data_IF_212627200183
#
_entry.id   IF_212627200183
#
_cell.length_a   1.000
_cell.length_b   1.000
_cell.length_c   1.000
_cell.angle_alpha   90.00
_cell.angle_beta   90.00
_cell.angle_gamma   90.00
#
_symmetry.space_group_name_H-M   'P 1'
#
loop_
_entity.id
_entity.type
_entity.pdbx_description
1 polymer ?
#
# COMPACT_ATOMS: atom_id res chain seq x y z
N UNK A 1 5.61 -17.69 59.21
CA UNK A 1 6.22 -18.04 58.61
C UNK A 1 5.44 -18.87 56.73
N UNK A 2 4.36 -18.81 56.62
CA UNK A 2 4.01 -18.84 55.77
C UNK A 2 3.50 -17.79 54.71
N UNK A 3 3.51 -16.53 55.77
CA UNK A 3 3.78 -15.60 54.31
C UNK A 3 5.01 -15.19 53.90
N UNK A 4 6.13 -15.91 54.73
CA UNK A 4 7.33 -15.31 54.06
C UNK A 4 7.50 -16.12 52.68
N UNK A 5 7.15 -17.80 52.89
CA UNK A 5 7.85 -18.38 51.61
C UNK A 5 6.59 -18.31 50.27
N UNK A 6 5.27 -17.70 50.42
CA UNK A 6 4.56 -16.76 49.40
C UNK A 6 5.17 -15.72 48.96
N UNK A 7 6.01 -14.57 50.05
CA UNK A 7 6.42 -13.52 49.28
C UNK A 7 8.06 -13.98 48.69
N UNK A 8 8.70 -15.21 49.23
CA UNK A 8 9.84 -15.29 48.20
C UNK A 8 9.44 -16.18 47.15
N UNK A 9 8.34 -16.74 46.81
CA UNK A 9 8.10 -17.23 45.43
C UNK A 9 7.23 -16.70 44.32
N UNK A 10 6.83 -14.96 45.00
CA UNK A 10 6.36 -14.47 44.42
C UNK A 10 7.57 -13.63 43.38
N UNK A 11 8.57 -13.28 44.19
CA UNK A 11 9.33 -12.50 44.05
C UNK A 11 10.14 -13.62 43.06
N UNK A 12 10.75 -14.69 43.62
CA UNK A 12 11.45 -15.77 42.57
C UNK A 12 10.41 -16.01 40.67
N UNK A 13 9.43 -15.68 41.12
CA UNK A 13 8.34 -15.65 39.96
C UNK A 13 8.91 -14.37 39.47
N UNK A 14 9.07 -13.20 39.47
CA UNK A 14 9.25 -12.15 39.18
C UNK A 14 10.45 -11.88 38.14
N UNK A 15 12.00 -12.22 39.24
CA UNK A 15 13.03 -12.54 38.84
C UNK A 15 12.67 -13.36 37.64
N UNK A 16 12.07 -14.76 37.82
CA UNK A 16 12.21 -15.35 36.43
C UNK A 16 11.28 -14.82 34.94
N UNK A 17 10.82 -14.04 35.30
CA UNK A 17 9.80 -13.38 33.91
C UNK A 17 10.78 -12.12 33.70
N UNK A 18 11.50 -11.27 34.22
CA UNK A 18 12.58 -10.60 34.40
C UNK A 18 13.92 -10.93 33.20
N UNK A 19 14.49 -12.18 33.91
CA UNK A 19 15.06 -13.21 33.05
C UNK A 19 15.24 -13.14 31.92
N UNK A 20 14.28 -13.68 31.78
CA UNK A 20 13.19 -14.06 30.16
C UNK A 20 13.15 -13.12 29.39
N UNK A 21 13.10 -11.18 29.80
CA UNK A 21 12.75 -10.58 29.31
C UNK A 21 13.69 -10.04 28.61
N UNK A 22 14.96 -10.13 29.66
CA UNK A 22 16.63 -9.74 29.39
C UNK A 22 16.69 -10.73 28.55
N UNK A 23 16.65 -11.98 27.97
CA UNK A 23 17.05 -13.09 27.00
C UNK A 23 16.44 -12.29 25.98
N UNK A 24 15.02 -11.80 25.76
CA UNK A 24 14.53 -11.70 24.35
C UNK A 24 14.77 -10.80 23.81
N UNK A 25 15.32 -9.59 24.55
CA UNK A 25 16.27 -8.26 24.55
C UNK A 25 17.81 -8.69 23.95
N UNK A 26 18.12 -9.59 24.35
CA UNK A 26 19.76 -10.17 24.66
C UNK A 26 19.94 -10.65 22.69
N UNK A 27 18.64 -11.88 22.56
CA UNK A 27 18.01 -12.15 21.31
C UNK A 27 17.80 -11.39 19.97
N UNK A 28 17.95 -9.99 20.93
CA UNK A 28 17.12 -9.04 19.55
C UNK A 28 15.77 -9.18 19.24
N UNK A 29 15.29 -9.54 20.22
CA UNK A 29 13.83 -9.84 19.92
C UNK A 29 12.96 -8.74 20.56
N UNK A 30 13.33 -7.35 19.70
CA UNK A 30 12.99 -6.21 21.01
C UNK A 30 11.32 -5.52 21.55
N UNK A 31 10.71 -6.02 20.59
CA UNK A 31 8.99 -5.97 20.44
C UNK A 31 8.83 -6.79 21.48
N UNK A 32 9.28 -8.19 21.50
CA UNK A 32 9.06 -9.31 22.38
C UNK A 32 9.37 -8.87 23.72
N UNK A 33 10.66 -8.05 24.36
CA UNK A 33 11.28 -7.71 25.07
C UNK A 33 10.87 -6.58 25.84
N UNK A 34 10.08 -5.65 25.13
CA UNK A 34 9.41 -4.85 25.31
C UNK A 34 7.64 -4.93 26.04
N UNK A 35 7.18 -5.60 25.21
CA UNK A 35 5.97 -6.29 25.64
C UNK A 35 6.27 -7.17 27.19
N UNK A 36 7.48 -7.86 27.16
CA UNK A 36 7.38 -8.64 28.18
C UNK A 36 8.25 -7.44 29.83
N UNK A 37 8.97 -6.82 29.59
CA UNK A 37 9.20 -5.83 30.59
C UNK A 37 8.17 -4.93 30.67
N UNK A 38 7.25 -5.04 29.61
CA UNK A 38 5.84 -4.46 30.48
C UNK A 38 5.10 -4.65 31.43
N UNK A 39 4.87 -5.77 31.10
CA UNK A 39 4.18 -6.88 31.80
C UNK A 39 4.75 -7.06 33.49
N UNK A 40 6.15 -6.70 33.12
CA UNK A 40 6.56 -6.47 35.10
C UNK A 40 6.44 -5.34 35.71
N UNK A 41 5.71 -3.90 35.21
CA UNK A 41 5.62 -2.68 35.58
C UNK A 41 6.48 -1.97 36.30
N UNK A 42 6.42 -1.81 37.71
CA UNK A 42 7.62 -1.26 38.59
C UNK A 42 8.44 -2.22 39.11
N UNK A 43 8.71 -3.35 38.56
CA UNK A 43 9.84 -4.18 38.86
C UNK A 43 10.92 -4.08 38.38
N UNK A 44 11.66 -3.77 39.55
CA UNK A 44 13.23 -3.61 39.23
C UNK A 44 13.19 -1.87 38.19
N UNK A 45 14.27 -2.32 37.45
CA UNK A 45 14.45 -1.32 36.38
C UNK A 45 13.67 -1.37 34.67
N UNK A 46 12.32 -2.41 34.89
CA UNK A 46 11.63 -2.62 33.64
C UNK A 46 11.32 -1.50 32.84
N UNK A 47 10.31 -0.84 33.78
CA UNK A 47 9.87 0.22 33.06
C UNK A 47 11.06 0.86 31.60
N UNK A 48 12.13 0.91 32.25
CA UNK A 48 13.85 1.73 31.46
C UNK A 48 14.31 1.16 30.55
N UNK A 49 14.07 -0.71 30.80
CA UNK A 49 13.72 -1.49 29.57
C UNK A 49 12.66 -1.38 28.97
N UNK A 50 12.10 -1.21 28.81
CA UNK A 50 10.65 -1.03 27.81
C UNK A 50 10.88 -0.27 27.09
N UNK A 51 11.66 1.19 27.88
CA UNK A 51 11.58 2.29 26.64
C UNK A 51 13.45 1.99 25.72
N UNK A 52 14.28 1.40 26.57
CA UNK A 52 15.14 1.07 25.82
C UNK A 52 15.02 -0.22 24.65
N UNK A 53 14.63 -1.38 24.51
CA UNK A 53 13.82 -2.29 24.45
C UNK A 53 12.71 -1.56 23.03
N UNK A 54 12.15 -0.73 23.09
CA UNK A 54 11.55 -0.26 22.10
C UNK A 54 12.52 1.04 21.15
N UNK A 55 13.05 1.63 21.85
CA UNK A 55 14.29 2.08 21.06
C UNK A 55 15.28 1.32 19.76
N UNK A 56 15.79 0.38 20.79
CA UNK A 56 16.69 -0.63 20.04
C UNK A 56 16.06 -0.92 18.65
N UNK A 57 14.59 -1.77 19.17
CA UNK A 57 13.65 -1.54 17.92
C UNK A 57 13.42 -0.85 16.59
N UNK A 58 13.27 0.42 16.94
CA UNK A 58 13.15 1.63 16.31
C UNK A 58 14.46 1.79 15.33
N UNK A 59 14.91 1.45 16.23
CA UNK A 59 16.66 1.31 15.73
C UNK A 59 17.03 0.52 14.31
N UNK A 60 16.77 -0.45 15.07
CA UNK A 60 16.70 -1.67 14.05
C UNK A 60 16.00 -1.32 12.54
N UNK A 61 15.00 -1.12 12.81
CA UNK A 61 14.01 -0.67 11.59
C UNK A 61 14.49 0.01 10.57
N UNK A 62 14.71 1.22 11.47
CA UNK A 62 15.49 2.26 10.49
C UNK A 62 16.27 1.91 9.76
N UNK A 63 17.40 1.24 10.35
CA UNK A 63 18.83 0.73 9.57
C UNK A 63 18.22 0.04 8.72
N UNK A 64 17.44 -0.99 9.01
CA UNK A 64 16.79 -1.68 7.68
C UNK A 64 16.45 -1.39 6.68
N UNK A 65 15.50 -0.07 6.93
CA UNK A 65 14.57 0.17 5.64
C UNK A 65 15.77 1.42 5.19
N UNK A 66 16.79 1.94 5.74
CA UNK A 66 18.08 3.12 5.00
C UNK A 66 18.72 1.87 3.88
N UNK A 67 19.05 0.66 4.26
CA UNK A 67 19.99 -0.27 3.50
C UNK A 67 19.57 -0.02 2.77
N UNK A 68 17.64 -0.93 2.84
CA UNK A 68 17.60 -1.34 1.47
C UNK A 68 16.90 -0.42 0.87
N UNK A 69 16.67 1.21 1.20
CA UNK A 69 16.82 2.40 0.63
C UNK A 69 17.88 2.83 -0.80
N UNK A 70 18.80 2.35 -0.23
CA UNK A 70 19.81 2.09 -0.68
C UNK A 70 20.58 1.34 -1.73
N UNK A 71 19.87 0.02 -1.36
CA UNK A 71 19.76 -0.94 -2.79
C UNK A 71 19.17 -0.85 -3.36
N UNK A 72 17.39 -0.44 -3.19
CA UNK A 72 16.56 0.11 -4.58
C UNK A 72 15.75 -0.99 -4.03
N UNK A 73 15.21 -1.86 -2.84
CA UNK A 73 14.15 -2.24 -2.57
C UNK A 73 13.49 -1.62 -1.52
N UNK A 74 12.54 -0.77 -2.56
CA UNK A 74 11.61 -0.09 -2.00
C UNK A 74 10.35 -0.97 -1.56
N UNK A 75 9.74 -1.82 -1.60
CA UNK A 75 9.01 -2.89 -1.37
C UNK A 75 9.26 -3.35 -0.28
N UNK A 76 10.40 -3.80 0.23
CA UNK A 76 10.90 -3.93 1.64
C UNK A 76 10.55 -2.77 2.80
N UNK A 77 11.18 -1.65 1.91
CA UNK A 77 10.89 -0.10 2.98
C UNK A 77 9.54 0.18 3.50
N UNK A 78 9.03 -0.45 2.53
CA UNK A 78 7.16 -0.16 2.41
C UNK A 78 6.58 -0.71 3.34
N UNK A 79 7.00 -1.68 3.43
CA UNK A 79 6.32 -2.94 4.04
C UNK A 79 6.44 -2.39 6.18
N UNK A 80 7.77 -2.86 5.79
CA UNK A 80 9.06 -2.51 7.18
C UNK A 80 8.00 -1.05 7.81
N UNK A 81 8.02 -0.34 7.06
CA UNK A 81 7.64 1.39 7.64
C UNK A 81 6.01 2.01 7.65
N UNK A 82 5.58 1.12 6.93
CA UNK A 82 4.04 0.82 7.11
C UNK A 82 2.93 1.02 8.45
N UNK A 83 3.59 0.13 9.50
CA UNK A 83 2.99 0.53 10.47
C UNK A 83 3.26 1.87 11.44
N UNK A 84 4.71 2.42 11.02
CA UNK A 84 4.97 4.01 11.35
C UNK A 84 4.36 5.12 10.82
N UNK A 85 4.03 4.80 9.50
CA UNK A 85 3.87 6.33 8.50
C UNK A 85 2.58 7.21 9.78
N UNK A 86 2.00 6.42 9.86
CA UNK A 86 0.53 7.88 10.56
C UNK A 86 0.82 7.56 12.57
N UNK A 87 1.96 7.01 12.58
CA UNK A 87 2.30 6.66 14.27
C UNK A 87 3.40 8.31 14.36
N UNK A 88 2.92 8.57 15.76
CA UNK A 88 3.82 9.42 16.30
C UNK A 88 5.39 8.86 16.78
N UNK A 89 6.04 9.28 15.75
CA UNK A 89 7.61 8.87 16.19
C UNK A 89 8.89 9.72 16.75
N UNK A 90 9.50 9.22 17.68
CA UNK A 90 10.73 10.29 18.23
C UNK A 90 11.27 11.13 17.48
N UNK A 91 11.97 12.35 17.65
CA UNK A 91 12.05 13.33 16.50
C UNK A 91 13.47 12.36 15.52
N UNK A 92 14.27 11.73 16.37
CA UNK A 92 15.41 11.15 15.96
C UNK A 92 15.31 9.87 14.64
N UNK A 93 14.02 9.29 14.76
CA UNK A 93 13.15 8.70 13.89
C UNK A 93 12.51 9.19 13.34
N UNK A 94 11.94 10.31 12.96
CA UNK A 94 10.98 11.21 11.54
C UNK A 94 11.18 11.08 10.65
N UNK A 95 12.48 10.45 10.04
CA UNK A 95 12.93 10.43 9.07
C UNK A 95 12.38 9.11 8.04
N UNK A 96 11.95 8.20 9.10
CA UNK A 96 11.06 7.21 8.82
C UNK A 96 9.87 7.62 8.04
N UNK A 97 9.25 8.53 8.38
CA UNK A 97 7.71 8.89 7.09
C UNK A 97 8.42 9.43 5.72
N UNK A 98 9.64 9.87 5.33
CA UNK A 98 9.66 10.65 4.29
C UNK A 98 10.81 9.48 3.75
N UNK A 99 11.31 8.43 3.94
CA UNK A 99 11.50 7.10 4.00
C UNK A 99 10.33 6.81 3.23
N UNK A 100 9.44 6.59 3.81
CA UNK A 100 8.32 5.69 3.03
C UNK A 100 7.49 6.15 2.22
N UNK A 101 7.11 7.47 2.58
CA UNK A 101 6.74 8.44 1.14
C UNK A 101 7.77 8.47 -0.14
N UNK A 102 9.08 8.37 0.21
CA UNK A 102 9.88 8.05 -1.23
C UNK A 102 10.10 7.13 -1.43
N UNK A 103 10.41 6.04 -0.63
CA UNK A 103 10.31 4.47 -1.35
C UNK A 103 9.00 3.87 -2.11
N UNK A 104 7.61 4.57 -1.65
CA UNK A 104 5.80 4.79 -2.26
C UNK A 104 6.41 5.30 -3.73
N UNK A 105 7.01 6.38 -3.90
CA UNK A 105 6.67 7.46 -4.81
C UNK A 105 7.97 6.51 -5.83
N UNK A 106 8.77 5.86 -5.34
CA UNK A 106 10.10 5.13 -6.40
C UNK A 106 9.67 4.01 -6.95
N UNK A 107 8.82 3.11 -5.76
CA UNK A 107 8.19 1.72 -6.53
C UNK A 107 6.95 2.74 -7.53
N UNK A 108 6.28 3.26 -7.41
CA UNK A 108 5.11 3.54 -8.14
C UNK A 108 5.56 4.17 -9.58
N UNK A 109 7.01 4.49 -9.49
CA UNK A 109 7.78 4.67 -10.66
C UNK A 109 8.28 3.37 -11.93
N UNK A 110 8.39 2.57 -10.89
CA UNK A 110 9.19 1.21 -11.33
C UNK A 110 7.90 0.58 -11.75
N UNK A 111 7.01 0.69 -11.22
CA UNK A 111 5.78 0.34 -11.79
C UNK A 111 5.12 0.54 -12.88
N UNK A 112 5.44 1.60 -13.50
CA UNK A 112 4.94 2.28 -14.43
C UNK A 112 5.87 2.12 -15.55
N UNK A 113 6.92 2.53 -15.02
CA UNK A 113 8.00 1.87 -16.32
C UNK A 113 7.72 0.63 -16.61
N UNK A 114 7.68 -0.02 -15.98
CA UNK A 114 7.07 -1.56 -16.21
C UNK A 114 5.85 -1.52 -16.74
N UNK A 115 5.30 -0.99 -17.16
CA UNK A 115 4.20 -0.94 -18.03
C UNK A 115 2.45 -1.20 -17.44
N UNK A 116 3.20 -0.88 -15.80
CA UNK A 116 1.88 -1.83 -15.13
C UNK A 116 1.55 0.00 -13.77
N UNK A 117 0.95 0.83 -14.61
CA UNK A 117 0.50 2.08 -14.03
C UNK A 117 -0.19 1.61 -12.91
N UNK A 118 -0.98 0.83 -13.30
CA UNK A 118 -2.99 0.85 -12.47
C UNK A 118 -1.72 -0.09 -10.64
N UNK A 119 -0.93 -0.85 -10.82
CA UNK A 119 -0.18 -1.42 -9.84
C UNK A 119 0.30 -0.17 -9.03
N UNK A 120 0.70 0.74 -9.36
CA UNK A 120 1.11 2.20 -8.81
C UNK A 120 0.03 2.60 -8.38
N UNK A 121 -1.53 2.67 -8.23
CA UNK A 121 -2.36 3.40 -7.78
C UNK A 121 -2.69 2.93 -6.00
N UNK A 122 -2.73 2.17 -6.00
CA UNK A 122 -2.54 1.20 -4.52
C UNK A 122 -1.80 2.16 -3.24
N UNK A 123 -0.25 1.74 -4.18
CA UNK A 123 0.87 2.56 -3.42
C UNK A 123 0.63 4.11 -3.55
N UNK A 124 0.21 4.72 -4.32
CA UNK A 124 0.06 6.28 -4.36
C UNK A 124 -1.31 6.62 -3.51
N UNK A 125 -2.33 5.82 -2.95
CA UNK A 125 -3.30 6.04 -2.35
C UNK A 125 -2.48 6.02 -1.02
N UNK A 126 -1.58 5.16 -0.56
CA UNK A 126 -1.33 5.14 0.98
C UNK A 126 -0.79 6.55 1.04
N UNK A 127 -0.27 7.29 0.11
CA UNK A 127 0.48 8.47 0.60
C UNK A 127 -0.45 9.80 -0.14
N UNK A 128 -1.45 9.78 -0.31
CA UNK A 128 -2.49 10.68 -0.84
C UNK A 128 -2.27 12.14 -0.08
N UNK A 129 -1.82 12.09 0.97
CA UNK A 129 -1.39 13.79 1.15
C UNK A 129 0.07 14.27 0.45
N UNK A 130 0.49 13.09 0.15
CA UNK A 130 1.83 13.83 -0.42
C UNK A 130 1.51 14.41 -1.63
N UNK A 131 2.02 15.50 -2.12
CA UNK A 131 1.50 16.50 -3.18
C UNK A 131 1.85 15.89 -4.96
N UNK A 132 3.12 15.31 -4.64
CA UNK A 132 3.79 14.17 -5.55
C UNK A 132 2.94 12.83 -6.52
N UNK A 133 2.64 12.48 -5.17
CA UNK A 133 1.57 11.33 -5.04
C UNK A 133 -0.22 11.81 -5.89
N UNK A 134 -0.59 12.95 -5.27
CA UNK A 134 -2.07 13.53 -5.39
C UNK A 134 -1.72 13.59 -7.44
N UNK A 135 -0.25 14.33 -7.89
CA UNK A 135 -0.02 14.80 -9.37
C UNK A 135 0.06 13.39 -9.86
N UNK A 136 0.79 12.22 -9.77
CA UNK A 136 1.01 11.13 -10.18
C UNK A 136 -0.54 10.33 -10.70
N UNK A 137 -1.34 10.49 -9.37
CA UNK A 137 -2.96 10.30 -9.64
C UNK A 137 -3.60 10.95 -10.70
N UNK A 138 -3.35 11.79 -10.89
CA UNK A 138 -3.89 12.61 -11.62
C UNK A 138 -3.66 12.05 -13.60
N UNK A 139 -2.84 10.78 -13.52
CA UNK A 139 -2.86 10.27 -14.91
C UNK A 139 -4.16 9.78 -15.50
N UNK A 140 -4.18 10.21 -16.69
CA UNK A 140 -5.17 9.49 -17.31
C UNK A 140 -5.75 8.50 -17.43
N UNK A 141 -4.94 7.61 -17.27
CA UNK A 141 -5.32 6.20 -16.98
C UNK A 141 -6.12 5.69 -15.95
N UNK A 142 -5.53 6.45 -14.81
CA UNK A 142 -6.56 6.53 -13.32
C UNK A 142 -7.51 7.38 -13.64
N UNK A 143 -7.84 8.12 -14.00
CA UNK A 143 -9.15 9.51 -14.37
C UNK A 143 -10.31 8.52 -15.33
N UNK A 144 -9.68 7.24 -15.54
CA UNK A 144 -10.68 6.37 -16.44
C UNK A 144 -11.34 5.60 -15.41
N UNK A 145 -10.96 5.52 -14.29
CA UNK A 145 -11.64 4.36 -13.11
C UNK A 145 -13.24 4.91 -13.21
N UNK A 146 -13.97 3.90 -13.19
CA UNK A 146 -15.09 4.10 -12.86
C UNK A 146 -16.26 3.26 -14.10
N UNK A 147 -17.76 4.11 -14.27
CA UNK A 147 -18.65 3.95 -15.48
C UNK A 147 -18.88 5.04 -16.19
N UNK A 148 -19.26 4.38 -17.50
CA UNK A 148 -19.05 5.72 -18.86
C UNK A 148 -20.33 5.12 -19.62
N UNK A 149 -20.15 5.77 -20.42
CA UNK A 149 -21.48 5.40 -21.15
C UNK A 149 -21.72 6.61 -22.85
N UNK A 150 -21.42 6.22 -23.60
CA UNK A 150 -21.17 6.89 -25.25
C UNK A 150 -22.55 7.72 -25.46
N UNK A 151 -22.28 8.12 -26.37
CA UNK A 151 -23.85 8.83 -27.10
C UNK A 151 -25.00 7.45 -27.85
N UNK A 152 -24.30 6.59 -28.27
CA UNK A 152 -25.21 5.70 -28.56
C UNK A 152 -25.46 4.75 -27.13
N UNK A 153 -25.55 4.61 -26.36
CA UNK A 153 -26.09 3.66 -25.18
C UNK A 153 -24.92 3.34 -25.05
N UNK A 154 -23.31 2.77 -25.13
CA UNK A 154 -22.63 2.07 -25.02
C UNK A 154 -22.27 2.55 -23.96
N UNK A 155 -21.75 1.00 -22.61
CA UNK A 155 -21.24 1.57 -21.48
C UNK A 155 -19.57 0.68 -21.82
N UNK A 156 -19.14 1.52 -20.96
CA UNK A 156 -17.36 1.11 -20.68
C UNK A 156 -17.56 1.11 -18.79
N UNK A 157 -17.37 0.32 -18.58
CA UNK A 157 -16.52 -0.04 -17.16
C UNK A 157 -15.03 -0.32 -17.22
N UNK A 158 -14.49 0.68 -16.08
CA UNK A 158 -12.67 0.76 -15.73
C UNK A 158 -12.55 0.06 -14.47
N UNK A 159 -12.19 -0.33 -14.45
CA UNK A 159 -11.57 -0.86 -12.38
C UNK A 159 -10.37 -0.44 -12.64
N UNK A 160 -10.13 -0.53 -10.87
CA UNK A 160 -9.35 -0.57 -10.28
C UNK A 160 -7.59 -1.56 -10.38
N UNK A 161 -8.46 -2.61 -10.51
CA UNK A 161 -7.55 -3.90 -10.92
C UNK A 161 -6.94 -3.99 -12.20
N UNK A 162 -6.91 -3.23 -13.21
CA UNK A 162 -6.68 -3.08 -14.30
C UNK A 162 -7.81 -3.70 -15.04
N UNK A 163 -9.08 -4.62 -14.55
CA UNK A 163 -10.03 -5.46 -15.79
C UNK A 163 -11.11 -3.93 -15.95
N UNK A 164 -11.72 -4.18 -17.53
CA UNK A 164 -12.36 -3.28 -17.86
C UNK A 164 -13.81 -3.81 -18.88
N UNK A 165 -14.86 -3.38 -18.34
CA UNK A 165 -16.01 -4.44 -18.99
C UNK A 165 -16.36 -3.33 -20.40
N UNK A 166 -16.17 -3.71 -21.97
CA UNK A 166 -16.72 -2.24 -22.94
C UNK A 166 -18.07 -3.06 -23.73
N UNK A 167 -18.59 -2.38 -24.04
CA UNK A 167 -19.74 -2.92 -24.72
C UNK A 167 -19.99 -4.49 -24.58
N UNK A 168 -20.29 -4.89 -23.28
CA UNK A 168 -20.45 -5.96 -21.86
C UNK A 168 -19.30 -7.34 -22.66
N UNK A 169 -18.14 -7.22 -23.41
CA UNK A 169 -17.14 -7.81 -23.54
C UNK A 169 -15.68 -7.09 -22.24
N UNK A 170 -15.25 -8.71 -21.55
CA UNK A 170 -14.50 -8.13 -20.36
C UNK A 170 -13.04 -8.09 -21.04
N UNK A 171 -12.01 -7.68 -20.50
CA UNK A 171 -11.10 -7.63 -20.50
C UNK A 171 -9.85 -6.98 -19.24
N UNK A 172 -8.67 -6.10 -20.43
CA UNK A 172 -8.24 -5.50 -19.48
C UNK A 172 -7.40 -3.98 -19.83
N UNK A 173 -7.28 -3.02 -19.21
CA UNK A 173 -7.40 -2.18 -19.50
C UNK A 173 -5.50 -1.33 -18.77
N UNK A 174 -4.97 -0.54 -19.34
CA UNK A 174 -4.10 0.36 -19.28
C UNK A 174 -3.27 1.43 -20.02
N UNK A 175 -2.13 1.75 -19.99
CA UNK A 175 -1.78 2.89 -20.80
C UNK A 175 -1.04 3.78 -20.01
N UNK A 176 -0.54 4.80 -20.76
CA UNK A 176 0.79 5.76 -20.16
C UNK A 176 0.19 6.99 -21.21
N UNK A 177 0.82 8.05 -20.32
CA UNK A 177 0.73 9.46 -20.52
C UNK A 177 -1.01 9.45 -21.31
N UNK A 178 -1.08 9.92 -22.85
CA UNK A 178 -2.50 10.34 -23.24
C UNK A 178 -2.81 8.49 -24.07
N UNK A 179 -2.24 7.62 -23.81
CA UNK A 179 -2.57 6.39 -24.72
C UNK A 179 -2.95 5.38 -23.71
N UNK A 180 -4.13 4.49 -23.76
CA UNK A 180 -5.15 3.69 -23.04
C UNK A 180 -4.74 2.21 -24.31
N UNK A 181 -4.36 1.48 -23.53
CA UNK A 181 -4.23 0.21 -23.79
C UNK A 181 -5.03 -0.49 -23.39
N UNK A 182 -5.88 -1.16 -24.14
CA UNK A 182 -6.89 -2.67 -24.09
C UNK A 182 -6.74 -4.28 -24.86
N UNK A 183 -6.81 -4.89 -24.04
CA UNK A 183 -6.78 -6.45 -24.23
C UNK A 183 -7.44 -7.54 -23.60
N UNK A 184 -7.19 -8.67 -23.99
CA UNK A 184 -7.85 -9.73 -23.47
C UNK A 184 -6.57 -10.05 -22.36
N UNK A 185 -5.48 -9.56 -22.08
CA UNK A 185 -5.16 -10.16 -20.92
C UNK A 185 -4.21 -9.46 -20.45
N UNK A 186 -3.86 -8.93 -18.99
CA UNK A 186 -3.18 -8.32 -18.02
C UNK A 186 -1.91 -7.58 -18.59
N UNK A 187 -2.50 -6.04 -18.23
CA UNK A 187 -1.27 -5.54 -18.65
C UNK A 187 -1.00 -5.10 -20.66
N UNK A 188 -2.53 -4.91 -21.36
CA UNK A 188 -2.31 -4.88 -22.37
C UNK A 188 -1.12 -3.62 -22.99
N UNK A 189 -0.77 -4.18 -24.31
CA UNK A 189 0.46 -3.27 -24.53
C UNK A 189 0.01 -2.53 -26.37
N UNK A 190 -0.78 -3.23 -26.45
CA UNK A 190 -1.74 -2.52 -27.59
C UNK A 190 -2.57 -1.28 -27.22
N UNK A 191 -2.00 -0.01 -27.80
CA UNK A 191 -2.59 1.20 -27.80
C UNK A 191 -3.82 1.02 -28.50
N UNK A 192 -5.02 1.57 -28.05
CA UNK A 192 -6.54 1.37 -28.79
C UNK A 192 -7.10 2.70 -28.37
N UNK A 193 -7.00 3.44 -27.74
CA UNK A 193 -7.34 4.96 -27.83
C UNK A 193 -6.32 5.92 -27.53
N UNK A 194 -6.44 7.63 -27.78
CA UNK A 194 -5.80 8.37 -26.89
C UNK A 194 -6.96 9.15 -26.29
N UNK A 195 -6.30 9.87 -25.07
CA UNK A 195 -7.24 11.26 -24.23
C UNK A 195 -6.93 12.16 -25.17
N UNK A 196 -8.41 12.69 -25.66
CA UNK A 196 -8.41 13.99 -26.33
C UNK A 196 -8.77 14.88 -25.22
N UNK A 197 -9.78 14.46 -23.77
CA UNK A 197 -10.09 15.28 -23.15
C UNK A 197 -10.53 14.72 -22.02
N UNK A 198 -10.25 15.04 -20.55
CA UNK A 198 -11.14 14.93 -19.80
C UNK A 198 -11.62 16.13 -19.02
N UNK A 199 -12.81 16.80 -18.87
CA UNK A 199 -13.45 17.72 -18.29
C UNK A 199 -14.54 17.46 -17.53
N UNK A 200 -14.03 17.55 -15.97
CA UNK A 200 -15.60 16.76 -15.05
C UNK A 200 -15.91 15.52 -15.24
N UNK A 201 -16.55 15.23 -15.05
CA UNK A 201 -17.59 14.14 -15.56
C UNK A 201 -17.88 13.32 -17.07
N UNK A 202 -17.05 14.16 -17.90
CA UNK A 202 -16.67 13.62 -19.10
C UNK A 202 -15.00 13.79 -19.77
N UNK A 203 -15.42 12.12 -20.58
CA UNK A 203 -13.75 12.23 -21.44
C UNK A 203 -14.49 12.17 -22.69
N UNK A 204 -13.01 12.40 -23.65
CA UNK A 204 -13.29 12.31 -25.13
C UNK A 204 -11.99 11.07 -25.37
N UNK A 205 -12.81 9.99 -25.79
CA UNK A 205 -11.35 9.55 -26.18
C UNK A 205 -11.42 9.28 -27.95
N UNK A 206 -10.47 9.02 -28.26
CA UNK A 206 -10.14 9.16 -30.14
C UNK A 206 -9.52 7.52 -30.03
N UNK A 207 -10.20 6.80 -31.19
CA UNK A 207 -9.47 5.30 -31.65
C UNK A 207 -8.67 5.61 -32.62
N UNK A 208 -7.14 4.89 -31.99
CA UNK A 208 -5.96 4.76 -32.54
C UNK A 208 -6.23 4.49 -34.35
N UNK A 209 -7.00 3.41 -34.23
CA UNK A 209 -7.00 2.69 -35.46
C UNK A 209 -7.99 3.07 -36.33
N UNK A 210 -9.34 3.83 -36.06
CA UNK A 210 -10.17 4.15 -36.82
C UNK A 210 -10.34 5.62 -36.47
N UNK A 211 -9.47 6.16 -35.84
CA UNK A 211 -9.70 7.92 -35.73
C UNK A 211 -10.81 8.77 -35.27
N UNK A 212 -11.70 7.83 -35.36
CA UNK A 212 -13.39 8.32 -34.53
C UNK A 212 -12.80 9.07 -33.54
N UNK A 213 -13.96 9.38 -32.94
CA UNK A 213 -14.27 10.44 -31.17
C UNK A 213 -15.27 9.48 -30.50
N UNK A 214 -15.07 9.28 -29.28
CA UNK A 214 -16.08 8.47 -28.41
C UNK A 214 -15.89 9.31 -27.51
N UNK A 215 -17.29 10.31 -27.42
CA UNK A 215 -17.93 11.21 -25.96
C UNK A 215 -18.27 10.24 -24.85
N UNK A 216 -17.39 10.04 -23.65
CA UNK A 216 -18.13 9.12 -22.10
C UNK A 216 -18.69 9.88 -21.41
N UNK A 217 -19.64 9.97 -20.67
CA UNK A 217 -20.21 10.39 -19.89
C UNK A 217 -19.97 9.49 -18.62
N UNK A 218 -19.83 9.89 -17.37
CA UNK A 218 -19.48 9.34 -16.23
C UNK A 218 -20.98 8.95 -15.50
N UNK A 219 -21.33 7.99 -15.06
CA UNK A 219 -22.19 7.41 -14.39
C UNK A 219 -22.23 7.08 -12.71
N UNK A 220 -21.03 6.70 -12.32
CA UNK A 220 -20.51 6.59 -11.15
C UNK A 220 -19.27 5.69 -10.81
N UNK A 221 -19.10 4.84 -9.87
CA UNK A 221 -18.13 3.94 -9.75
C UNK A 221 -18.30 2.78 -10.35
N UNK A 222 -17.00 1.80 -10.49
CA UNK A 222 -17.18 0.66 -11.27
C UNK A 222 -17.71 -0.36 -10.69
N UNK A 223 -18.54 -1.08 -11.02
CA UNK A 223 -19.30 -2.55 -10.17
C UNK A 223 -18.42 -3.44 -10.73
N UNK A 224 -18.08 -4.30 -9.55
CA UNK A 224 -17.47 -5.31 -9.53
C UNK A 224 -17.65 -6.39 -10.40
N UNK A 225 -16.81 -7.00 -10.99
CA UNK A 225 -16.71 -8.55 -11.94
C UNK A 225 -17.87 -9.18 -11.24
N UNK A 226 -18.91 -9.10 -12.12
CA UNK A 226 -20.00 -10.08 -12.02
C UNK A 226 -19.17 -11.39 -12.15
N UNK A 227 -18.65 -12.29 -10.71
CA UNK A 227 -18.59 -13.61 -10.49
C UNK A 227 -19.56 -14.35 -11.53
N UNK A 228 -19.04 -14.73 -12.83
CA UNK A 228 -19.92 -15.93 -14.21
C UNK A 228 -20.95 -16.46 -13.03
N UNK A 229 -22.10 -16.83 -12.76
CA UNK A 229 -22.38 -17.49 -12.38
C UNK A 229 -22.56 -19.13 -13.77
N UNK A 230 -21.50 -20.12 -13.55
CA UNK A 230 -20.86 -21.42 -13.48
C UNK A 230 -21.29 -21.94 -12.97
N UNK A 231 -22.70 -22.13 -12.72
CA UNK A 231 -22.93 -23.09 -11.76
C UNK A 231 -23.07 -24.37 -12.55
N UNK A 232 -22.55 -25.50 -12.88
CA UNK A 232 -22.49 -26.50 -13.98
C UNK A 232 -23.53 -27.62 -12.62
N UNK A 233 -24.51 -27.16 -12.69
CA UNK A 233 -25.40 -28.37 -12.14
C UNK A 233 -26.90 -27.88 -12.44
N UNK A 234 -27.20 -28.19 -14.00
CA UNK A 234 -28.43 -29.25 -14.23
C UNK A 234 -28.77 -29.76 -15.71
#
# INVERSE_FOLDING_TARGET
EACGAYLDAEDGAMQARYAKAAALFDAQEYEAAAKAFAELGSYEDAKQRVTDSEDAWLSADYNSARMDTELGNYAAVIDELAAYYESELPPRYAQMHDMYESACLARAQELTALGKPLDALPILKRIEGNKTAKKRMEAYVYQLIGRWKDTRGTEYVFREDGSCCIAGKEGYFGGSGYEITVGDEPYPTKGEYSVVSVRGKTVTLRGLQSGRTIRLSYLGEPTDREESADNPEN
#
